data_IF_752887574970
#
_entry.id   IF_752887574970
#
_cell.length_a   1.000
_cell.length_b   1.000
_cell.length_c   1.000
_cell.angle_alpha   90.00
_cell.angle_beta   90.00
_cell.angle_gamma   90.00
#
_symmetry.space_group_name_H-M   'P 1'
#
loop_
_entity.id
_entity.type
_entity.pdbx_description
1 polymer ?
#
# COMPACT_ATOMS: atom_id res chain seq x y z
N UNK A 1 -15.76 -16.86 16.09
CA UNK A 1 -15.67 -17.16 14.89
C UNK A 1 -14.91 -16.40 13.91
N UNK A 2 -13.04 -16.24 13.73
CA UNK A 2 -12.65 -15.66 12.89
C UNK A 2 -12.99 -16.56 11.38
N UNK A 3 -12.94 -16.11 10.22
CA UNK A 3 -13.36 -16.40 9.16
C UNK A 3 -11.44 -16.88 8.52
N UNK A 4 -10.84 -16.29 9.08
CA UNK A 4 -9.10 -16.11 8.75
C UNK A 4 -8.32 -16.52 10.16
N UNK A 5 -7.39 -17.15 9.84
CA UNK A 5 -6.28 -16.98 11.20
C UNK A 5 -4.84 -16.83 10.67
N UNK A 6 -3.76 -16.31 11.45
CA UNK A 6 -2.78 -16.00 10.85
C UNK A 6 -1.69 -17.46 10.95
N UNK A 7 -0.91 -17.85 10.83
CA UNK A 7 -0.10 -18.89 10.96
C UNK A 7 0.05 -19.06 12.46
N UNK A 8 0.10 -20.48 12.67
CA UNK A 8 0.75 -20.91 14.11
C UNK A 8 2.10 -20.89 14.07
N UNK A 9 3.25 -20.65 13.56
CA UNK A 9 4.44 -19.89 13.79
C UNK A 9 4.92 -19.55 12.49
N UNK A 10 5.80 -18.83 12.81
CA UNK A 10 6.61 -17.50 11.98
C UNK A 10 5.70 -16.58 10.81
N UNK A 11 5.84 -16.01 10.05
CA UNK A 11 5.25 -15.07 8.96
C UNK A 11 4.62 -15.96 7.92
N UNK A 12 3.87 -14.47 7.15
CA UNK A 12 3.29 -15.04 5.50
C UNK A 12 4.36 -14.88 4.65
N UNK A 13 5.44 -13.81 5.24
CA UNK A 13 6.51 -14.27 4.17
C UNK A 13 7.41 -15.86 4.27
N UNK A 14 7.19 -15.96 5.43
CA UNK A 14 8.30 -17.58 5.61
C UNK A 14 7.59 -18.43 5.01
N UNK A 15 6.22 -18.41 4.88
CA UNK A 15 4.95 -19.94 4.44
C UNK A 15 4.43 -20.31 5.47
N UNK A 16 4.46 -19.88 7.02
CA UNK A 16 3.92 -20.97 8.01
C UNK A 16 2.88 -21.15 8.03
N UNK A 17 3.23 -22.51 8.61
CA UNK A 17 2.08 -23.45 8.89
C UNK A 17 0.74 -22.76 9.20
N UNK A 18 -0.16 -23.36 8.12
CA UNK A 18 -1.74 -22.86 8.14
C UNK A 18 -2.39 -23.68 9.63
N UNK A 19 -2.98 -23.17 11.01
CA UNK A 19 -3.57 -23.69 12.22
C UNK A 19 -4.32 -25.15 11.48
N UNK A 20 -4.77 -25.95 12.38
CA UNK A 20 -5.42 -27.13 12.00
C UNK A 20 -7.18 -26.77 11.79
N UNK A 21 -7.46 -25.40 12.64
CA UNK A 21 -8.87 -24.89 12.27
C UNK A 21 -8.99 -24.23 11.29
N UNK A 22 -7.92 -23.58 10.61
CA UNK A 22 -8.15 -23.03 9.03
C UNK A 22 -7.25 -23.53 8.28
N UNK A 23 -6.85 -24.74 7.64
CA UNK A 23 -6.17 -25.55 7.04
C UNK A 23 -5.70 -25.46 5.55
N UNK A 24 -6.85 -24.46 5.23
CA UNK A 24 -6.75 -23.76 3.58
C UNK A 24 -5.70 -22.66 3.66
N UNK A 25 -4.46 -22.66 2.91
CA UNK A 25 -3.64 -21.24 2.89
C UNK A 25 -4.53 -20.51 1.77
N UNK A 26 -4.67 -19.59 1.49
CA UNK A 26 -5.30 -18.20 0.95
C UNK A 26 -4.19 -17.35 0.15
N UNK A 27 -4.37 -17.11 -1.10
CA UNK A 27 -3.31 -16.16 -1.52
C UNK A 27 -3.28 -14.60 -0.75
N UNK A 28 -2.25 -14.36 -0.35
CA UNK A 28 -2.08 -12.58 -0.15
C UNK A 28 -1.69 -11.92 -1.25
N UNK A 29 -2.18 -10.52 -0.64
CA UNK A 29 -1.91 -9.46 -1.77
C UNK A 29 -1.14 -8.59 -0.95
N UNK A 30 0.09 -8.07 -1.60
CA UNK A 30 1.33 -7.31 -1.06
C UNK A 30 1.02 -5.68 -1.95
N UNK A 31 0.71 -4.80 -1.27
CA UNK A 31 0.69 -3.90 -2.14
C UNK A 31 2.35 -3.25 -1.41
N UNK A 32 3.05 -2.55 -2.13
CA UNK A 32 4.09 -2.31 -1.69
C UNK A 32 3.90 -1.04 -2.94
N UNK A 33 3.96 0.70 -2.24
CA UNK A 33 4.15 1.69 -2.75
C UNK A 33 5.65 2.80 -1.92
N UNK A 34 6.27 3.44 -3.52
CA UNK A 34 7.30 3.76 -3.27
C UNK A 34 6.99 5.50 -3.96
N UNK A 35 7.86 5.94 -3.09
CA UNK A 35 7.81 7.66 -3.71
C UNK A 35 8.83 8.17 -3.47
N UNK A 36 9.73 8.31 -4.46
CA UNK A 36 10.87 9.21 -4.79
C UNK A 36 11.04 10.33 -3.55
N UNK A 37 11.12 10.71 -2.49
CA UNK A 37 11.60 11.70 -1.66
C UNK A 37 12.85 12.34 -2.03
N UNK A 38 13.73 12.04 -3.11
CA UNK A 38 15.03 12.13 -3.41
C UNK A 38 15.26 14.10 -3.71
N UNK A 39 14.28 14.36 -4.36
CA UNK A 39 13.98 15.19 -4.65
C UNK A 39 13.45 16.52 -3.73
N UNK A 40 13.25 16.10 -2.02
CA UNK A 40 13.37 16.77 -1.49
C UNK A 40 14.26 17.16 -0.48
N UNK A 41 15.74 16.78 -0.58
CA UNK A 41 16.62 16.87 0.20
C UNK A 41 17.30 17.66 0.61
N UNK A 42 16.83 19.16 0.40
CA UNK A 42 17.21 20.30 0.60
C UNK A 42 16.37 20.45 2.27
N UNK A 43 17.48 20.76 3.23
CA UNK A 43 16.88 20.71 4.50
C UNK A 43 16.78 21.71 5.03
N UNK A 44 16.73 22.85 3.93
CA UNK A 44 16.45 24.08 4.27
C UNK A 44 14.88 24.41 3.85
N UNK A 45 14.25 23.30 2.73
CA UNK A 45 12.96 23.31 3.19
C UNK A 45 12.19 22.97 3.82
N UNK A 46 12.85 22.21 5.20
CA UNK A 46 12.17 21.57 6.24
C UNK A 46 12.02 21.86 7.49
N UNK A 47 11.00 21.74 8.34
CA UNK A 47 10.82 22.00 9.48
C UNK A 47 11.89 22.06 10.62
N UNK A 48 11.74 23.47 11.43
CA UNK A 48 12.98 23.46 12.15
C UNK A 48 12.77 23.15 13.09
N UNK A 49 11.61 22.13 13.87
CA UNK A 49 11.51 21.49 14.96
C UNK A 49 12.45 20.39 14.48
N UNK A 50 12.27 19.79 13.20
CA UNK A 50 12.89 18.03 12.68
C UNK A 50 11.61 17.76 12.83
N UNK A 51 10.11 17.84 12.71
CA UNK A 51 8.95 17.51 12.15
C UNK A 51 8.85 16.60 10.97
N UNK A 52 8.44 15.87 10.75
CA UNK A 52 7.93 14.98 9.52
C UNK A 52 7.33 15.75 8.36
N UNK A 53 7.46 16.45 6.98
CA UNK A 53 7.32 17.38 6.31
C UNK A 53 6.05 16.60 5.85
N UNK A 54 6.13 15.31 5.01
CA UNK A 54 4.82 15.06 4.60
C UNK A 54 3.75 14.55 4.89
N UNK A 55 3.11 14.86 4.27
CA UNK A 55 1.22 14.06 4.46
C UNK A 55 0.61 14.03 3.35
N UNK A 56 -0.11 12.86 3.45
CA UNK A 56 -0.74 12.36 1.99
C UNK A 56 -1.66 13.79 1.63
N UNK A 57 -2.16 13.91 0.26
CA UNK A 57 -2.52 15.01 -0.05
C UNK A 57 -4.31 14.82 0.14
N UNK A 58 -5.14 13.80 0.70
CA UNK A 58 -6.12 13.76 1.57
C UNK A 58 -6.30 14.04 2.51
N UNK A 59 -5.03 14.59 3.36
CA UNK A 59 -5.13 15.52 4.56
C UNK A 59 -4.50 14.37 6.05
N UNK A 60 -4.11 12.85 5.19
CA UNK A 60 -3.62 12.56 6.30
C UNK A 60 -2.01 12.60 6.76
N UNK A 61 -2.12 12.59 8.13
CA UNK A 61 -0.49 12.76 8.28
C UNK A 61 -0.15 11.67 9.26
N UNK A 62 -0.95 10.20 9.41
CA UNK A 62 -0.89 9.02 10.83
C UNK A 62 -0.50 8.29 9.24
N UNK A 63 -0.69 7.80 7.99
CA UNK A 63 -0.69 7.05 7.21
C UNK A 63 -1.67 5.41 7.50
N UNK A 64 -2.80 5.79 8.20
CA UNK A 64 -3.57 4.99 7.87
C UNK A 64 -4.61 4.91 7.09
N UNK A 65 -4.73 6.20 6.40
CA UNK A 65 -6.50 6.02 5.79
C UNK A 65 -6.07 5.80 3.75
N UNK A 66 -4.90 4.60 3.87
CA UNK A 66 -4.87 4.09 2.74
C UNK A 66 -6.04 3.27 2.14
N UNK A 67 -6.14 2.98 1.08
CA UNK A 67 -7.32 2.44 0.86
C UNK A 67 -7.05 1.50 -0.64
N UNK A 68 -6.71 0.51 -0.61
CA UNK A 68 -6.49 -0.16 -2.48
C UNK A 68 -8.08 -1.31 -2.08
N UNK A 69 -8.21 -1.23 -3.81
CA UNK A 69 -9.10 -2.26 -4.36
C UNK A 69 -8.50 -2.83 -5.02
N UNK A 70 -8.73 -4.33 -5.11
CA UNK A 70 -8.44 -5.35 -5.99
C UNK A 70 -9.48 -6.10 -6.78
N UNK A 71 -9.14 -5.59 -7.95
CA UNK A 71 -10.26 -5.91 -9.25
C UNK A 71 -9.88 -7.50 -9.80
N UNK A 72 -10.62 -8.50 -9.75
CA UNK A 72 -10.13 -9.67 -10.11
C UNK A 72 -9.96 -9.27 -11.80
N UNK A 73 -8.83 -9.76 -12.85
CA UNK A 73 -8.48 -9.47 -13.89
C UNK A 73 -8.02 -10.52 -14.41
N UNK A 74 -7.68 -11.76 -13.59
CA UNK A 74 -7.42 -13.58 -14.22
C UNK A 74 -7.91 -13.88 -15.52
N UNK A 75 -7.12 -14.20 -16.38
CA UNK A 75 -7.69 -15.26 -17.35
C UNK A 75 -7.52 -16.55 -16.82
N UNK A 76 -8.79 -17.15 -17.36
CA UNK A 76 -8.55 -18.77 -16.90
C UNK A 76 -7.97 -18.57 -15.69
N UNK A 77 -7.46 -19.77 -15.71
CA UNK A 77 -6.67 -20.58 -15.02
C UNK A 77 -5.29 -19.90 -14.05
N UNK A 78 -4.83 -18.67 -14.77
CA UNK A 78 -3.65 -17.97 -14.82
C UNK A 78 -3.23 -17.58 -13.27
N UNK A 79 -3.91 -16.98 -12.12
CA UNK A 79 -4.19 -17.16 -10.55
C UNK A 79 -3.19 -18.49 -9.95
N UNK A 80 -3.64 -19.19 -10.41
CA UNK A 80 -3.74 -20.53 -9.60
C UNK A 80 -2.82 -21.17 -9.79
N UNK A 81 -2.38 -21.43 -11.39
CA UNK A 81 -0.92 -21.47 -11.71
C UNK A 81 0.11 -21.13 -10.90
N UNK A 82 -0.08 -19.43 -10.49
CA UNK A 82 0.67 -18.80 -9.82
C UNK A 82 1.15 -19.28 -8.40
N UNK A 83 0.18 -19.40 -7.89
CA UNK A 83 -0.02 -19.69 -6.57
C UNK A 83 0.54 -20.98 -6.15
N UNK A 84 0.19 -22.10 -7.29
CA UNK A 84 0.86 -23.26 -7.20
C UNK A 84 2.26 -23.32 -7.49
N UNK A 85 3.07 -22.09 -7.71
CA UNK A 85 4.67 -22.34 -8.56
C UNK A 85 5.41 -21.76 -6.99
N UNK A 86 5.98 -22.38 -6.46
CA UNK A 86 7.05 -21.49 -5.14
C UNK A 86 7.65 -20.81 -6.23
N UNK A 87 7.48 -19.56 -5.69
CA UNK A 87 8.13 -18.33 -6.47
C UNK A 87 7.52 -17.36 -5.78
N UNK A 88 8.51 -16.15 -5.60
CA UNK A 88 8.18 -14.50 -5.10
C UNK A 88 7.92 -13.73 -6.11
N UNK A 89 9.01 -13.46 -7.59
CA UNK A 89 9.27 -12.52 -8.32
C UNK A 89 9.15 -13.91 -9.49
N UNK A 90 9.15 -13.24 -10.63
CA UNK A 90 9.60 -13.58 -12.15
C UNK A 90 9.28 -14.82 -12.27
N UNK A 91 8.06 -15.51 -11.75
CA UNK A 91 7.63 -16.90 -11.57
C UNK A 91 7.89 -17.52 -13.09
N UNK A 92 8.13 -18.62 -13.30
CA UNK A 92 7.94 -19.38 -14.29
C UNK A 92 6.57 -19.72 -14.83
N UNK A 93 6.48 -19.77 -16.15
CA UNK A 93 5.41 -19.59 -16.33
C UNK A 93 4.16 -18.28 -16.27
N UNK A 94 4.56 -17.68 -15.53
CA UNK A 94 3.84 -16.19 -15.48
C UNK A 94 3.80 -15.09 -16.61
N UNK A 95 3.27 -14.43 -17.42
CA UNK A 95 3.22 -13.64 -18.08
C UNK A 95 3.94 -12.52 -17.60
N UNK A 96 5.17 -12.03 -17.88
CA UNK A 96 5.74 -10.52 -16.96
C UNK A 96 5.81 -9.48 -17.65
N UNK A 97 5.96 -8.21 -17.88
CA UNK A 97 6.11 -6.94 -18.69
C UNK A 97 7.11 -6.53 -17.78
N UNK A 98 7.72 -5.76 -18.43
CA UNK A 98 9.26 -4.82 -17.75
C UNK A 98 8.86 -3.32 -17.45
N UNK A 99 9.33 -3.00 -16.88
CA UNK A 99 9.37 -1.67 -16.54
C UNK A 99 8.52 -0.49 -16.94
N UNK A 100 9.87 -0.41 -18.24
CA UNK A 100 9.73 0.51 -19.64
C UNK A 100 8.09 0.77 -20.15
N UNK A 101 7.64 -0.88 -19.95
CA UNK A 101 5.62 -0.97 -20.41
C UNK A 101 4.80 -1.15 -19.37
N UNK A 102 5.29 -1.21 -18.06
CA UNK A 102 4.13 -0.76 -17.11
C UNK A 102 4.03 0.52 -16.69
N UNK A 103 4.77 1.65 -16.91
CA UNK A 103 4.70 3.19 -16.83
C UNK A 103 4.13 3.85 -18.00
N UNK A 104 3.81 2.66 -19.73
CA UNK A 104 2.94 3.49 -20.34
C UNK A 104 1.66 3.15 -20.37
N UNK A 105 1.38 2.56 -18.69
CA UNK A 105 0.12 2.86 -18.25
C UNK A 105 0.04 4.46 -17.54
N UNK A 106 -0.28 5.06 -17.94
CA UNK A 106 -1.04 6.79 -17.04
C UNK A 106 -2.01 6.75 -17.44
N UNK A 107 -2.43 7.33 -16.05
CA UNK A 107 -3.72 8.01 -16.45
C UNK A 107 -3.43 9.74 -16.43
N UNK A 108 -4.14 10.55 -17.13
CA UNK A 108 -4.18 11.57 -17.27
C UNK A 108 -4.87 12.42 -16.39
N UNK A 109 -4.12 13.29 -16.17
CA UNK A 109 -4.70 14.54 -14.81
C UNK A 109 -6.13 14.33 -15.49
N UNK A 110 -7.05 14.40 -14.76
CA UNK A 110 -8.63 14.34 -15.15
C UNK A 110 -8.95 15.68 -14.13
N UNK A 111 -8.21 16.37 -13.01
CA UNK A 111 -8.71 17.85 -12.65
C UNK A 111 -7.42 18.72 -12.95
N UNK A 112 -7.60 20.03 -13.48
CA UNK A 112 -6.68 21.06 -13.85
C UNK A 112 -6.36 21.75 -12.63
N UNK A 113 -5.22 21.43 -12.18
CA UNK A 113 -4.86 22.27 -10.55
C UNK A 113 -3.10 22.03 -10.58
N UNK A 114 -2.92 22.91 -10.01
CA UNK A 114 -1.37 23.26 -9.67
C UNK A 114 -0.96 22.62 -8.95
N UNK A 115 0.25 21.54 -8.93
CA UNK A 115 0.29 20.00 -7.75
C UNK A 115 1.72 20.58 -8.12
N UNK A 116 2.66 21.49 -8.69
CA UNK A 116 4.06 21.11 -9.07
C UNK A 116 4.74 21.87 -7.91
N UNK A 117 3.92 22.72 -7.72
CA UNK A 117 4.29 24.40 -6.80
C UNK A 117 3.96 24.45 -5.45
N UNK A 118 4.58 25.14 -4.57
CA UNK A 118 4.09 25.66 -3.17
C UNK A 118 2.53 25.89 -3.34
N UNK A 119 1.82 25.01 -2.82
CA UNK A 119 0.53 25.04 -2.17
C UNK A 119 0.16 25.99 -0.87
N UNK A 120 -0.77 26.60 -0.51
CA UNK A 120 -1.22 26.91 0.47
C UNK A 120 -1.90 26.66 1.17
N UNK A 121 -2.85 25.46 0.51
CA UNK A 121 -3.73 24.41 0.78
C UNK A 121 -3.82 23.22 0.19
N UNK A 122 -3.85 22.14 0.92
CA UNK A 122 -4.09 20.56 -0.15
C UNK A 122 -5.23 20.32 -1.52
N UNK A 123 -4.63 19.84 -2.24
CA UNK A 123 -5.60 19.45 -3.48
C UNK A 123 -6.47 19.20 -2.86
N UNK A 124 -7.50 19.53 -3.44
CA UNK A 124 -9.37 19.72 -2.94
C UNK A 124 -9.89 20.04 -1.93
N UNK A 125 -8.97 21.13 -0.84
CA UNK A 125 -9.28 21.80 -0.16
C UNK A 125 -9.45 21.06 0.99
N UNK A 126 -8.54 19.70 1.44
CA UNK A 126 -7.78 19.00 2.50
C UNK A 126 -7.46 19.82 3.60
N UNK A 127 -7.88 19.22 4.89
CA UNK A 127 -7.29 20.12 6.07
C UNK A 127 -6.44 18.64 6.35
N UNK A 128 -5.35 19.07 7.22
CA UNK A 128 -4.15 18.07 7.46
C UNK A 128 -5.00 17.48 9.04
N UNK A 129 -4.88 16.15 9.20
CA UNK A 129 -5.33 15.37 10.53
C UNK A 129 -4.00 14.53 10.74
N UNK A 130 -3.92 14.54 12.07
CA UNK A 130 -3.02 13.86 12.82
C UNK A 130 -3.57 13.60 13.34
N UNK A 131 -4.86 12.55 13.48
CA UNK A 131 -5.15 11.91 13.99
C UNK A 131 -6.20 12.16 15.23
N UNK A 132 -7.36 11.02 15.75
CA UNK A 132 -7.92 11.82 16.92
C UNK A 132 -6.21 12.14 18.08
N UNK A 133 -7.05 13.22 18.92
CA UNK A 133 -6.30 13.21 20.25
C UNK A 133 -6.22 12.33 20.95
N UNK A 134 -5.48 11.80 21.53
CA UNK A 134 -5.15 10.48 22.69
C UNK A 134 -6.62 10.57 23.21
N UNK A 135 -7.63 9.84 22.90
CA UNK A 135 -8.82 8.96 23.48
C UNK A 135 -9.03 7.66 23.78
N UNK A 136 -8.73 7.42 25.42
CA UNK A 136 -8.44 6.21 25.80
C UNK A 136 -8.87 5.09 24.41
N UNK A 137 -8.18 4.13 24.41
CA UNK A 137 -9.20 2.99 23.64
C UNK A 137 -9.29 2.04 24.72
N UNK A 138 -10.46 1.70 24.57
CA UNK A 138 -10.94 0.44 25.27
C UNK A 138 -10.78 -0.69 23.98
N UNK A 139 -10.16 -1.76 24.08
CA UNK A 139 -10.28 -2.45 23.43
C UNK A 139 -11.56 -3.83 24.13
N UNK A 140 -12.19 -4.09 23.08
CA UNK A 140 -12.86 -5.35 23.84
C UNK A 140 -12.21 -6.59 23.56
N UNK A 141 -11.62 -7.62 24.02
CA UNK A 141 -10.64 -8.91 23.65
C UNK A 141 -12.21 -9.59 23.18
#
# INVERSE_FOLDING_TARGET
MAHMAYPESGTFESGGPCPASHPVRTAQVLFEVVWDTSKFNNKADWPADGSQPFVWSFGDATGYANHADYVFGWKGDALQKILDTACVVNCAGAKTQNTAAMNKCAQKAVVNENIDGWLTELPGGHEVQYGPAPRAVKYVA
#
